data_IF_413678517062
#
_entry.id   IF_413678517062
#
_cell.length_a   1.000
_cell.length_b   1.000
_cell.length_c   1.000
_cell.angle_alpha   90.00
_cell.angle_beta   90.00
_cell.angle_gamma   90.00
#
_symmetry.space_group_name_H-M   'P 1'
#
loop_
_entity.id
_entity.type
_entity.pdbx_description
1 polymer ?
#
# COMPACT_ATOMS: atom_id res chain seq x y z
N UNK A 1 -37.01 0.42 21.67
CA UNK A 1 -37.70 0.68 19.77
C UNK A 1 -36.45 0.46 19.29
N UNK A 2 -36.06 -0.89 18.92
CA UNK A 2 -35.11 -1.12 18.22
C UNK A 2 -34.30 -2.83 17.73
N UNK A 3 -35.63 -3.25 18.40
CA UNK A 3 -35.66 -4.98 17.74
C UNK A 3 -36.25 -5.53 16.34
N UNK A 4 -36.54 -4.30 15.31
CA UNK A 4 -36.88 -4.59 14.20
C UNK A 4 -35.64 -4.12 13.00
N UNK A 5 -34.62 -3.51 13.37
CA UNK A 5 -33.47 -3.12 12.87
C UNK A 5 -32.31 -4.54 12.92
N UNK A 6 -32.67 -5.11 13.50
CA UNK A 6 -31.40 -6.38 13.86
C UNK A 6 -31.93 -7.77 13.03
N UNK A 7 -33.40 -7.73 12.61
CA UNK A 7 -34.46 -8.82 11.96
C UNK A 7 -34.28 -8.47 10.33
N UNK A 8 -33.60 -7.70 9.58
CA UNK A 8 -33.22 -7.39 8.07
C UNK A 8 -32.26 -8.32 7.49
N UNK A 9 -32.61 -9.68 6.64
CA UNK A 9 -31.00 -10.22 6.56
C UNK A 9 -30.25 -9.40 5.06
N UNK A 10 -30.35 -8.22 5.44
CA UNK A 10 -29.12 -7.66 4.63
C UNK A 10 -28.24 -7.52 4.74
N UNK A 11 -27.71 -7.82 6.20
CA UNK A 11 -26.45 -7.55 6.60
C UNK A 11 -25.22 -8.50 6.32
N UNK A 12 -25.69 -9.43 5.82
CA UNK A 12 -24.65 -10.98 5.98
C UNK A 12 -24.36 -11.64 4.60
N UNK A 13 -23.96 -11.04 3.55
CA UNK A 13 -23.20 -11.88 2.68
C UNK A 13 -22.08 -11.14 1.96
N UNK A 14 -22.26 -9.26 2.35
CA UNK A 14 -21.50 -8.54 1.54
C UNK A 14 -19.71 -8.72 1.98
N UNK A 15 -19.91 -8.74 3.70
CA UNK A 15 -18.50 -8.64 4.38
C UNK A 15 -17.52 -9.81 3.92
N UNK A 16 -17.69 -11.21 3.42
CA UNK A 16 -17.09 -11.96 3.22
C UNK A 16 -17.09 -11.93 1.07
N UNK A 17 -17.37 -11.50 0.95
CA UNK A 17 -17.78 -10.60 -0.83
C UNK A 17 -17.02 -9.56 -1.31
N UNK A 18 -17.16 -8.26 0.07
CA UNK A 18 -15.95 -7.59 -0.02
C UNK A 18 -14.63 -7.51 0.18
N UNK A 19 -14.01 -8.15 0.90
CA UNK A 19 -12.99 -8.96 0.97
C UNK A 19 -11.88 -9.62 0.33
N UNK A 20 -13.07 -10.52 -0.45
CA UNK A 20 -12.79 -11.37 -1.78
C UNK A 20 -12.26 -10.37 -2.87
N UNK A 21 -13.59 -9.30 -3.04
CA UNK A 21 -13.61 -8.16 -4.10
C UNK A 21 -11.86 -7.32 -4.17
N UNK A 22 -11.94 -7.04 -2.43
CA UNK A 22 -10.75 -5.84 -2.21
C UNK A 22 -9.33 -6.46 -2.65
N UNK A 23 -9.29 -8.30 -2.45
CA UNK A 23 -7.78 -8.57 -2.97
C UNK A 23 -7.75 -8.82 -3.84
N UNK A 24 -8.79 -9.28 -4.77
CA UNK A 24 -8.72 -9.54 -6.44
C UNK A 24 -8.43 -7.84 -7.13
N UNK A 25 -9.00 -6.90 -6.65
CA UNK A 25 -8.61 -5.94 -6.69
C UNK A 25 -7.31 -5.23 -6.30
N UNK A 26 -7.08 -5.50 -5.42
CA UNK A 26 -5.66 -5.10 -4.74
C UNK A 26 -4.24 -5.62 -5.56
N UNK A 27 -4.66 -7.17 -5.69
CA UNK A 27 -3.48 -7.54 -6.76
C UNK A 27 -3.46 -7.37 -8.02
N UNK A 28 -4.65 -6.95 -8.81
CA UNK A 28 -5.09 -6.40 -10.08
C UNK A 28 -3.94 -5.01 -10.18
N UNK A 29 -4.30 -4.00 -9.16
CA UNK A 29 -4.30 -2.47 -9.24
C UNK A 29 -2.52 -2.51 -9.13
N UNK A 30 -1.74 -3.84 -8.30
CA UNK A 30 -0.62 -3.85 -7.94
C UNK A 30 0.10 -4.23 -9.33
N UNK A 31 -0.36 -5.38 -9.56
CA UNK A 31 -0.01 -6.33 -11.12
C UNK A 31 -0.34 -5.06 -12.64
N UNK A 32 -1.05 -3.88 -12.45
CA UNK A 32 -1.21 -2.63 -13.45
C UNK A 32 0.18 -1.68 -13.04
N UNK A 33 -0.07 -1.59 -11.96
CA UNK A 33 1.03 -0.34 -11.39
C UNK A 33 2.68 -0.97 -11.36
N UNK A 34 3.23 -2.26 -11.50
CA UNK A 34 4.27 -2.56 -11.98
C UNK A 34 4.84 -2.95 -13.15
N UNK A 35 3.71 -3.09 -13.99
CA UNK A 35 3.11 -3.15 -15.60
C UNK A 35 3.80 -2.21 -15.77
N UNK A 36 2.90 -0.43 -15.67
CA UNK A 36 3.42 0.71 -15.86
C UNK A 36 5.28 0.75 -16.04
N UNK A 37 5.45 0.58 -14.30
CA UNK A 37 6.25 0.52 -14.16
C UNK A 37 7.74 0.00 -14.82
N UNK A 38 7.79 -1.34 -15.46
CA UNK A 38 8.57 -1.94 -16.36
C UNK A 38 8.04 -1.15 -17.69
N UNK A 39 6.91 -0.98 -18.23
CA UNK A 39 6.90 -0.35 -19.66
C UNK A 39 7.90 1.14 -20.00
N UNK A 40 7.96 1.71 -18.85
CA UNK A 40 8.56 3.16 -18.78
C UNK A 40 9.56 2.96 -18.90
N UNK A 41 9.97 1.73 -17.90
CA UNK A 41 12.17 1.33 -17.94
C UNK A 41 12.16 1.12 -19.54
N UNK A 42 11.61 -0.05 -19.96
CA UNK A 42 11.82 -0.55 -21.59
C UNK A 42 11.69 0.58 -22.51
N UNK A 43 11.06 1.70 -22.37
CA UNK A 43 10.88 2.53 -23.17
C UNK A 43 12.05 3.77 -23.20
N UNK A 44 12.07 4.05 -21.71
CA UNK A 44 13.27 5.29 -21.50
C UNK A 44 14.56 5.04 -20.87
N UNK A 45 14.40 3.35 -20.85
CA UNK A 45 15.68 2.96 -20.24
C UNK A 45 17.41 3.20 -20.57
N UNK A 46 17.40 3.67 -21.56
CA UNK A 46 18.53 4.20 -22.91
C UNK A 46 18.79 5.37 -22.70
N UNK A 47 17.86 6.66 -21.77
CA UNK A 47 17.81 8.06 -22.10
C UNK A 47 18.59 8.47 -21.00
N UNK A 48 19.41 9.39 -20.57
CA UNK A 48 19.86 10.08 -20.14
C UNK A 48 19.18 10.71 -18.49
N UNK A 49 17.83 10.93 -19.00
CA UNK A 49 16.71 11.27 -18.35
C UNK A 49 16.03 10.66 -17.68
N UNK A 50 16.60 8.96 -17.49
CA UNK A 50 15.77 8.18 -16.70
C UNK A 50 17.04 7.96 -15.40
N UNK A 51 15.62 8.12 -14.62
CA UNK A 51 16.53 8.01 -13.13
C UNK A 51 15.60 6.86 -12.28
N UNK A 52 16.30 5.68 -12.26
CA UNK A 52 15.72 4.24 -12.27
C UNK A 52 15.32 4.48 -10.64
N UNK A 53 15.91 5.18 -9.47
CA UNK A 53 16.04 5.46 -8.06
C UNK A 53 14.63 6.14 -7.95
N UNK A 54 13.91 6.46 -8.70
CA UNK A 54 12.42 7.02 -8.55
C UNK A 54 10.93 6.09 -8.51
N UNK A 55 11.88 4.49 -9.46
CA UNK A 55 10.99 3.44 -8.61
C UNK A 55 11.11 2.78 -7.45
N UNK A 56 12.00 3.65 -6.47
CA UNK A 56 12.09 2.35 -5.32
C UNK A 56 11.15 3.20 -4.02
N UNK A 57 10.55 4.31 -4.31
CA UNK A 57 9.52 4.76 -3.79
C UNK A 57 7.91 3.57 -4.01
N UNK A 58 7.40 3.23 -5.19
CA UNK A 58 6.77 2.19 -5.56
C UNK A 58 7.05 1.02 -4.93
N UNK A 59 8.32 0.52 -4.79
CA UNK A 59 8.98 -0.91 -4.21
C UNK A 59 8.54 -1.14 -2.80
N UNK A 60 9.09 0.25 -1.97
CA UNK A 60 8.49 0.38 -0.73
C UNK A 60 7.17 0.49 -0.14
N UNK A 61 5.73 1.08 -1.06
CA UNK A 61 4.84 1.00 -1.24
C UNK A 61 4.53 -0.27 -1.16
N UNK A 62 5.03 -0.97 -1.90
CA UNK A 62 4.72 -2.37 -2.44
C UNK A 62 4.81 -3.71 -1.84
N UNK A 63 5.93 -3.24 -0.32
CA UNK A 63 6.39 -3.45 -0.06
C UNK A 63 4.95 -3.75 1.93
N UNK A 64 5.22 -2.32 1.97
CA UNK A 64 4.07 -2.23 2.80
C UNK A 64 2.40 -2.65 2.82
N UNK A 65 2.29 -2.58 1.45
CA UNK A 65 1.00 -2.96 1.41
C UNK A 65 0.85 -4.92 1.32
N UNK A 66 1.93 -5.53 1.45
CA UNK A 66 2.10 -6.48 1.37
C UNK A 66 2.09 -7.00 3.33
N UNK A 67 2.32 -6.32 3.75
CA UNK A 67 2.94 -6.65 5.09
C UNK A 67 1.51 -6.21 5.49
N UNK A 68 0.73 -5.35 5.68
CA UNK A 68 -0.53 -4.54 5.69
C UNK A 68 -1.68 -5.57 5.84
N UNK A 69 -1.72 -6.00 4.57
CA UNK A 69 -2.56 -7.52 4.04
C UNK A 69 -2.45 -8.77 4.45
N UNK A 70 -1.23 -9.17 5.37
CA UNK A 70 -0.48 -10.48 5.46
C UNK A 70 -1.14 -10.69 7.27
N UNK A 71 -1.45 -9.32 8.12
CA UNK A 71 -1.72 -9.70 9.22
C UNK A 71 -3.73 -9.69 9.22
N UNK A 72 -4.41 -10.92 9.84
CA UNK A 72 -5.27 -10.82 10.12
C UNK A 72 -5.69 -10.34 11.25
N UNK A 73 -6.99 -9.20 11.06
CA UNK A 73 -7.79 -8.56 12.16
C UNK A 73 -8.04 -9.11 13.58
N UNK A 74 -7.92 -10.45 13.62
CA UNK A 74 -7.79 -11.29 14.62
C UNK A 74 -6.77 -11.62 15.57
N UNK A 75 -5.46 -11.33 14.92
CA UNK A 75 -4.19 -10.73 15.57
C UNK A 75 -3.96 -9.99 16.02
N UNK A 76 -4.61 -8.81 15.75
CA UNK A 76 -4.86 -6.73 16.07
C UNK A 76 -5.89 -7.26 17.11
N UNK A 77 -6.95 -8.00 17.40
CA UNK A 77 -8.00 -8.07 18.53
C UNK A 77 -7.23 -8.49 19.73
N UNK A 78 -6.13 -9.20 20.02
CA UNK A 78 -5.50 -9.75 20.78
C UNK A 78 -6.50 -10.99 21.39
N UNK A 79 -6.92 -11.99 20.94
CA UNK A 79 -7.59 -12.90 21.49
C UNK A 79 -6.26 -14.25 22.17
N UNK A 80 -6.28 -14.39 23.25
CA UNK A 80 -5.20 -14.81 24.35
C UNK A 80 -5.39 -16.46 23.47
N UNK A 81 -5.17 -16.56 22.14
CA UNK A 81 -5.35 -18.09 22.05
C UNK A 81 -4.42 -18.64 21.09
N UNK A 82 -3.70 -17.63 20.99
CA UNK A 82 -1.88 -18.23 19.94
C UNK A 82 -1.02 -18.40 20.92
N UNK A 83 -0.86 -19.62 21.47
CA UNK A 83 0.49 -19.69 22.19
C UNK A 83 1.46 -19.81 21.72
N UNK A 84 2.43 -18.71 21.17
CA UNK A 84 3.60 -18.61 20.34
C UNK A 84 4.54 -17.42 21.32
N UNK A 85 5.83 -17.57 21.23
CA UNK A 85 6.78 -16.59 22.05
C UNK A 85 6.50 -15.04 21.04
N UNK A 86 5.77 -14.71 20.24
CA UNK A 86 5.98 -13.40 19.58
C UNK A 86 4.43 -13.37 19.24
N UNK A 87 3.28 -13.65 20.33
CA UNK A 87 1.50 -13.57 20.14
C UNK A 87 1.26 -12.04 19.26
N UNK A 88 0.49 -11.35 19.95
CA UNK A 88 -0.96 -10.40 19.18
C UNK A 88 0.33 -9.19 19.04
N UNK A 89 1.30 -9.19 19.83
CA UNK A 89 2.28 -7.93 19.92
C UNK A 89 3.24 -7.86 19.11
N UNK A 90 3.42 -8.96 18.28
CA UNK A 90 4.79 -9.42 17.26
C UNK A 90 3.78 -8.79 15.89
N UNK A 91 2.51 -9.50 15.76
CA UNK A 91 1.83 -8.92 14.78
C UNK A 91 1.31 -7.37 14.57
N UNK A 92 0.82 -6.87 16.03
CA UNK A 92 1.08 -5.12 16.04
C UNK A 92 2.73 -4.99 15.86
N UNK A 93 3.83 -5.06 15.79
CA UNK A 93 4.59 -4.27 15.30
C UNK A 93 5.02 -4.21 13.77
N UNK A 94 5.00 -5.47 13.42
CA UNK A 94 4.88 -5.65 12.26
C UNK A 94 3.99 -5.07 11.15
N UNK A 95 2.67 -4.89 11.55
CA UNK A 95 1.79 -3.94 10.62
C UNK A 95 1.84 -2.77 10.87
N UNK A 96 2.67 -2.39 11.76
CA UNK A 96 2.93 -0.87 12.33
C UNK A 96 3.93 -0.48 11.26
N UNK A 97 5.15 -1.15 11.81
CA UNK A 97 5.99 -1.17 10.33
C UNK A 97 5.55 -1.02 8.97
N UNK A 98 5.13 -1.88 8.52
CA UNK A 98 4.15 -1.57 7.66
C UNK A 98 3.24 -0.20 7.13
N UNK A 99 2.84 0.35 8.23
CA UNK A 99 2.24 1.75 8.04
C UNK A 99 3.23 2.71 8.19
N UNK A 100 4.49 2.56 8.82
CA UNK A 100 5.43 2.99 8.62
C UNK A 100 6.13 3.49 6.83
N UNK A 101 6.19 2.16 6.81
CA UNK A 101 7.07 2.29 5.29
C UNK A 101 5.76 2.85 4.24
N UNK A 102 4.50 2.58 4.16
CA UNK A 102 3.63 3.81 3.75
C UNK A 102 3.92 4.99 3.93
N UNK A 103 4.23 5.67 4.80
CA UNK A 103 3.91 6.68 4.73
C UNK A 103 5.47 7.73 3.94
N UNK A 104 6.65 7.12 4.39
CA UNK A 104 7.88 7.00 4.57
C UNK A 104 7.68 6.99 2.93
N UNK A 105 7.02 6.09 2.14
CA UNK A 105 7.15 6.12 0.64
C UNK A 105 6.08 7.27 0.14
N UNK A 106 5.30 7.56 0.70
CA UNK A 106 4.39 8.43 0.43
C UNK A 106 5.20 10.04 0.60
N UNK A 107 5.56 10.09 1.59
CA UNK A 107 6.92 11.28 1.92
C UNK A 107 7.67 11.43 1.00
N UNK A 108 8.52 10.57 0.52
CA UNK A 108 9.21 10.14 -0.11
C UNK A 108 9.15 10.63 -2.26
N UNK A 109 7.60 10.51 -2.04
CA UNK A 109 7.10 10.29 -3.74
C UNK A 109 6.73 12.26 -3.43
N UNK A 110 6.17 12.50 -2.72
CA UNK A 110 5.94 13.64 -2.84
C UNK A 110 7.45 14.86 -2.53
N UNK A 111 8.70 14.26 -1.78
CA UNK A 111 9.59 15.16 -2.52
C UNK A 111 10.86 14.97 -3.82
N UNK A 112 10.06 13.92 -4.68
CA UNK A 112 10.78 13.29 -5.57
C UNK A 112 9.78 14.60 -6.62
N UNK A 113 7.99 14.43 -6.28
CA UNK A 113 7.49 15.45 -7.23
C UNK A 113 7.54 16.92 -7.10
N UNK A 114 8.23 17.25 -5.94
CA UNK A 114 8.03 18.88 -5.74
C UNK A 114 9.91 18.97 -6.43
N UNK A 115 10.71 18.74 -5.93
CA UNK A 115 12.11 18.64 -6.21
C UNK A 115 12.50 18.74 -7.83
N UNK A 116 11.91 17.61 -8.27
CA UNK A 116 12.18 17.46 -9.93
C UNK A 116 11.57 18.05 -10.76
N UNK A 117 10.04 17.82 -10.55
CA UNK A 117 9.21 18.44 -11.44
C UNK A 117 8.29 19.25 -11.16
N UNK A 118 8.60 20.38 -10.28
CA UNK A 118 7.93 22.00 -9.74
C UNK A 118 8.99 22.85 -9.51
N UNK A 119 10.10 22.51 -9.23
CA UNK A 119 11.35 23.40 -8.53
C UNK A 119 12.43 23.58 -10.13
N UNK A 120 12.40 22.13 -10.26
CA UNK A 120 13.55 22.13 -11.52
C UNK A 120 13.09 22.77 -13.08
N UNK A 121 11.93 22.77 -12.84
CA UNK A 121 11.34 23.40 -14.67
C UNK A 121 11.73 25.09 -14.27
N UNK A 122 11.57 25.36 -13.07
CA UNK A 122 11.52 27.11 -12.62
C UNK A 122 12.94 27.40 -13.13
N UNK A 123 13.75 26.56 -12.25
CA UNK A 123 15.46 26.98 -12.17
C UNK A 123 15.97 26.82 -13.60
N UNK A 124 15.61 25.88 -14.59
CA UNK A 124 15.90 26.04 -16.24
C UNK A 124 15.67 26.90 -16.92
N UNK A 125 14.47 27.61 -17.01
CA UNK A 125 14.06 28.77 -17.06
C UNK A 125 14.60 30.08 -17.17
N UNK A 126 15.67 29.97 -15.91
CA UNK A 126 16.69 31.24 -16.05
C UNK A 126 17.63 31.68 -16.38
N UNK A 127 17.97 30.49 -17.00
CA UNK A 127 19.57 29.95 -17.39
C UNK A 127 19.73 30.43 -19.03
#
# INVERSE_FOLDING_TARGET
MSGLLSRIPFSFDFENKRNYIASILSGFLFAAGWWFAIDVSVLYGGTTDYRPIFHICGAFSTISMIMLNMVTNEHLEGGDTVGGCCGSVGAKAWFFTGFVMAFGALIGAGWIFFGEYMLNSDFNNFK
#
